data_IF_823797933695
#
_entry.id   IF_823797933695
#
_cell.length_a   1.000
_cell.length_b   1.000
_cell.length_c   1.000
_cell.angle_alpha   90.00
_cell.angle_beta   90.00
_cell.angle_gamma   90.00
#
_symmetry.space_group_name_H-M   'P 1'
#
loop_
_entity.id
_entity.type
_entity.pdbx_description
1 polymer ?
#
# COMPACT_ATOMS: atom_id res chain seq x y z
N UNK A 1 -18.87 -21.17 -9.56
CA UNK A 1 -18.80 -20.73 -8.33
C UNK A 1 -17.49 -19.38 -7.83
N UNK A 2 -18.20 -18.14 -7.14
CA UNK A 2 -17.12 -17.20 -6.37
C UNK A 2 -16.43 -17.86 -5.13
N UNK A 3 -15.17 -18.52 -4.96
CA UNK A 3 -14.79 -18.38 -3.65
C UNK A 3 -13.88 -17.41 -2.84
N UNK A 4 -14.61 -16.88 -1.73
CA UNK A 4 -14.39 -16.21 -1.63
C UNK A 4 -12.76 -16.16 -0.72
N UNK A 5 -11.99 -17.29 0.12
CA UNK A 5 -11.33 -18.01 0.27
C UNK A 5 -9.98 -18.01 -1.20
N UNK A 6 -10.21 -18.03 -2.16
CA UNK A 6 -9.67 -17.78 -3.30
C UNK A 6 -9.74 -16.83 -4.13
N UNK A 7 -9.62 -15.87 -3.16
CA UNK A 7 -9.68 -14.21 -4.30
C UNK A 7 -11.10 -14.57 -5.02
N UNK A 8 -12.24 -14.94 -5.28
CA UNK A 8 -13.54 -14.75 -5.78
C UNK A 8 -13.99 -14.18 -5.56
N UNK A 9 -14.15 -13.20 -4.42
CA UNK A 9 -15.07 -12.43 -3.33
C UNK A 9 -15.69 -11.62 -4.18
N UNK A 10 -17.05 -11.38 -3.85
CA UNK A 10 -18.21 -10.49 -5.04
C UNK A 10 -17.27 -9.08 -4.44
N UNK A 11 -16.71 -8.73 -3.45
CA UNK A 11 -16.64 -7.17 -2.86
C UNK A 11 -17.71 -6.39 -2.60
N UNK A 12 -18.77 -7.01 -2.25
CA UNK A 12 -19.84 -6.19 -1.57
C UNK A 12 -19.93 -5.51 -0.27
N UNK A 13 -18.72 -5.66 0.22
CA UNK A 13 -18.25 -4.27 1.28
C UNK A 13 -17.79 -3.34 0.51
N UNK A 14 -17.67 -3.03 -0.33
CA UNK A 14 -16.64 -2.21 -1.35
C UNK A 14 -18.01 -1.11 -2.19
N UNK A 15 -19.01 -1.61 -2.17
CA UNK A 15 -20.24 -1.01 -2.65
C UNK A 15 -20.47 -0.34 -1.79
N UNK A 16 -21.33 0.91 -2.50
CA UNK A 16 -22.14 1.64 -1.81
C UNK A 16 -23.43 1.87 -1.49
N UNK A 17 -24.02 1.82 -0.54
CA UNK A 17 -25.09 1.15 0.04
C UNK A 17 -25.91 2.17 0.74
N UNK A 18 -27.61 2.60 0.59
CA UNK A 18 -28.78 3.39 1.12
C UNK A 18 -28.82 2.69 2.10
N UNK A 19 -29.19 3.30 2.91
CA UNK A 19 -30.02 2.66 4.25
C UNK A 19 -31.67 3.14 4.59
N UNK A 20 -31.79 1.97 5.21
CA UNK A 20 -33.88 1.61 5.50
C UNK A 20 -34.17 1.81 6.53
N UNK A 21 -34.77 2.22 6.99
CA UNK A 21 -35.39 2.04 7.98
C UNK A 21 -36.96 1.13 7.91
N UNK A 22 -36.69 -0.23 8.57
CA UNK A 22 -37.94 -1.03 8.64
C UNK A 22 -38.57 -1.12 9.89
N UNK A 23 -39.56 -0.13 9.89
CA UNK A 23 -39.97 -0.13 11.19
C UNK A 23 -41.07 -1.25 11.28
N UNK A 24 -41.76 -1.37 10.79
CA UNK A 24 -42.80 -2.61 10.03
C UNK A 24 -42.84 -3.59 9.05
N UNK A 25 -43.06 -4.93 8.96
CA UNK A 25 -43.51 -5.95 7.82
C UNK A 25 -42.78 -5.34 6.32
N UNK A 26 -42.86 -5.20 5.76
CA UNK A 26 -42.32 -4.59 3.84
C UNK A 26 -42.44 -2.93 3.57
N UNK A 27 -42.57 -2.58 4.82
CA UNK A 27 -42.33 -1.01 4.51
C UNK A 27 -40.66 -0.88 4.48
N UNK A 28 -40.73 -0.36 3.25
CA UNK A 28 -38.67 0.92 3.21
C UNK A 28 -38.76 2.12 3.58
N UNK A 29 -38.38 2.64 4.04
CA UNK A 29 -38.41 4.29 4.19
C UNK A 29 -36.80 4.48 3.99
N UNK A 30 -36.46 4.91 2.93
CA UNK A 30 -35.07 5.51 2.72
C UNK A 30 -34.65 6.68 3.80
N UNK A 31 -33.49 6.27 4.68
CA UNK A 31 -33.36 7.58 5.47
C UNK A 31 -32.24 8.59 4.23
N UNK A 32 -32.17 8.46 2.95
CA UNK A 32 -31.43 9.37 1.98
C UNK A 32 -32.21 10.90 2.86
N UNK A 33 -31.02 12.01 3.05
CA UNK A 33 -30.56 12.95 3.58
C UNK A 33 -30.60 13.63 5.64
N UNK A 34 -31.02 11.97 5.90
CA UNK A 34 -30.58 12.27 7.64
C UNK A 34 -29.40 11.59 7.56
N UNK A 35 -28.75 10.69 6.78
CA UNK A 35 -27.13 10.28 6.38
C UNK A 35 -26.72 11.39 5.39
N UNK A 36 -25.40 12.24 5.59
CA UNK A 36 -24.89 12.62 4.72
C UNK A 36 -24.35 12.00 3.45
N UNK A 37 -24.04 10.96 3.49
CA UNK A 37 -23.27 9.90 2.39
C UNK A 37 -23.19 8.92 2.34
N UNK A 38 -23.53 8.34 0.98
CA UNK A 38 -23.53 7.13 1.06
C UNK A 38 -22.23 6.33 1.33
N UNK A 39 -22.42 5.37 2.61
CA UNK A 39 -21.42 4.38 3.15
C UNK A 39 -20.65 3.11 2.39
N UNK A 40 -19.73 2.99 2.51
CA UNK A 40 -19.45 1.95 2.48
C UNK A 40 -19.30 0.76 3.23
N UNK A 41 -19.39 -0.57 3.46
CA UNK A 41 -19.06 -1.50 4.58
C UNK A 41 -17.69 -1.95 4.47
N UNK A 42 -16.60 -1.20 4.01
CA UNK A 42 -15.26 -1.25 4.11
C UNK A 42 -14.60 -0.81 5.23
N UNK A 43 -13.91 -1.82 5.92
CA UNK A 43 -12.69 -1.01 7.00
C UNK A 43 -11.74 -0.57 6.24
N UNK A 44 -10.46 0.30 6.43
CA UNK A 44 -9.51 0.80 6.49
C UNK A 44 -8.50 -0.61 7.07
N UNK A 45 -7.43 -0.49 6.31
CA UNK A 45 -6.44 -1.52 6.68
C UNK A 45 -5.81 -1.69 7.39
N UNK A 46 -5.67 -2.97 8.37
CA UNK A 46 -4.75 -3.27 9.70
C UNK A 46 -3.42 -3.35 9.35
N UNK A 47 -3.10 -2.83 10.56
CA UNK A 47 -1.67 -2.28 11.04
C UNK A 47 -1.03 -3.20 12.54
N UNK A 48 -0.46 -3.55 12.64
CA UNK A 48 0.03 -3.73 13.84
C UNK A 48 1.52 -2.96 13.75
N UNK A 49 2.58 -2.74 13.18
CA UNK A 49 3.72 -1.79 12.74
C UNK A 49 4.17 -1.53 14.56
N UNK A 50 3.65 -0.60 14.53
CA UNK A 50 3.43 0.17 15.41
C UNK A 50 3.77 -0.75 16.48
N UNK A 51 3.04 -1.97 16.87
CA UNK A 51 2.85 -2.83 18.19
C UNK A 51 3.33 -4.17 17.79
N UNK A 52 4.81 -4.36 17.28
CA UNK A 52 5.43 -5.25 17.11
C UNK A 52 5.73 -5.89 18.54
N UNK A 53 6.03 -4.79 19.62
CA UNK A 53 6.34 -5.48 20.66
C UNK A 53 5.22 -6.32 21.84
N UNK A 54 3.67 -5.71 21.52
CA UNK A 54 2.93 -6.24 22.31
C UNK A 54 2.51 -7.71 21.63
N UNK A 55 2.40 -7.92 20.33
CA UNK A 55 2.28 -9.28 19.49
C UNK A 55 3.55 -10.19 20.01
N UNK A 56 4.85 -9.85 19.89
CA UNK A 56 5.87 -10.94 20.43
C UNK A 56 5.77 -10.99 21.94
N UNK A 57 5.17 -10.08 22.94
CA UNK A 57 5.17 -10.56 24.46
C UNK A 57 4.00 -11.01 24.74
N UNK A 58 2.96 -11.13 24.11
CA UNK A 58 1.87 -11.99 23.83
C UNK A 58 2.19 -13.63 23.34
N UNK A 59 3.46 -13.56 22.87
CA UNK A 59 3.12 -14.95 22.37
C UNK A 59 2.92 -15.05 20.60
N UNK A 60 3.26 -14.18 19.98
CA UNK A 60 2.72 -14.59 18.33
C UNK A 60 4.41 -14.64 17.86
N UNK A 61 3.95 -16.49 17.61
CA UNK A 61 5.66 -16.81 16.69
C UNK A 61 5.45 -16.66 15.11
N UNK A 62 3.98 -16.05 14.71
CA UNK A 62 4.35 -16.00 13.20
C UNK A 62 3.37 -15.23 12.83
N UNK A 63 4.15 -14.06 12.02
CA UNK A 63 3.24 -13.23 11.44
C UNK A 63 3.07 -13.28 10.20
N UNK A 64 1.49 -13.57 9.56
CA UNK A 64 1.63 -13.28 7.97
C UNK A 64 0.94 -11.93 7.60
N UNK A 65 1.46 -12.06 6.22
CA UNK A 65 1.09 -10.83 5.24
C UNK A 65 0.42 -10.84 4.32
N UNK A 66 -0.15 -10.48 4.19
CA UNK A 66 -1.56 -10.25 3.05
C UNK A 66 -1.26 -9.75 1.76
N UNK A 67 -0.46 -9.91 0.14
CA UNK A 67 -0.14 -9.44 -0.56
C UNK A 67 -1.05 -9.61 -1.71
N UNK A 68 -2.10 -10.42 -2.05
CA UNK A 68 -3.24 -10.73 -3.04
C UNK A 68 -3.69 -9.73 -3.86
N UNK A 69 -3.31 -9.35 -5.02
CA UNK A 69 -3.35 -8.47 -6.27
C UNK A 69 -3.03 -7.13 -5.59
N UNK A 70 -1.72 -7.15 -4.55
CA UNK A 70 -0.77 -6.21 -4.33
C UNK A 70 0.55 -6.44 -5.16
N UNK A 71 0.55 -4.89 -5.69
CA UNK A 71 1.90 -4.63 -6.05
C UNK A 71 3.21 -4.80 -5.21
N UNK A 72 4.11 -5.50 -5.98
CA UNK A 72 5.86 -5.97 -6.00
C UNK A 72 6.62 -4.94 -4.81
N UNK A 73 5.98 -3.40 -5.19
CA UNK A 73 6.20 -3.14 -3.91
C UNK A 73 5.79 -2.97 -2.95
N UNK A 74 4.55 -2.87 -2.81
CA UNK A 74 3.81 -3.13 -1.55
C UNK A 74 4.41 -4.67 -0.93
N UNK A 75 4.70 -5.76 -1.16
CA UNK A 75 4.68 -6.93 -0.67
C UNK A 75 6.05 -6.42 -0.66
N UNK A 76 7.16 -5.66 -1.38
CA UNK A 76 8.37 -5.71 -0.52
C UNK A 76 8.61 -4.44 0.53
N UNK A 77 7.71 -3.58 0.46
CA UNK A 77 7.99 -2.66 1.32
C UNK A 77 7.08 -3.23 2.77
N UNK A 78 5.96 -3.80 3.15
CA UNK A 78 5.50 -4.30 4.33
C UNK A 78 5.97 -5.58 4.85
N UNK A 79 6.64 -5.93 4.08
CA UNK A 79 8.33 -7.28 4.15
C UNK A 79 9.11 -7.19 5.18
N UNK A 80 9.78 -5.64 4.61
CA UNK A 80 11.19 -5.35 5.06
C UNK A 80 10.53 -4.76 6.06
N UNK A 81 9.33 -3.81 6.10
CA UNK A 81 9.06 -3.15 7.79
C UNK A 81 9.21 -4.10 8.79
N UNK A 82 8.29 -5.29 8.18
CA UNK A 82 7.68 -6.13 9.83
C UNK A 82 8.56 -6.77 9.92
N UNK A 83 10.16 -7.15 8.93
CA UNK A 83 11.33 -7.65 9.34
C UNK A 83 12.23 -6.74 10.22
N UNK A 84 12.42 -5.78 9.69
CA UNK A 84 13.21 -4.90 10.69
C UNK A 84 12.82 -4.77 11.81
N UNK A 85 11.01 -4.73 12.10
CA UNK A 85 10.38 -4.23 13.49
C UNK A 85 10.79 -5.42 14.23
N UNK A 86 10.56 -6.85 13.58
CA UNK A 86 10.70 -7.57 15.20
C UNK A 86 12.33 -7.72 14.85
N UNK A 87 13.53 -7.43 14.07
CA UNK A 87 14.64 -7.59 14.72
C UNK A 87 14.70 -6.87 15.44
N UNK A 88 14.87 -5.32 15.43
CA UNK A 88 15.04 -4.41 16.26
C UNK A 88 14.54 -4.86 17.56
N UNK A 89 13.25 -4.98 17.52
CA UNK A 89 12.61 -5.54 18.84
C UNK A 89 13.61 -6.68 19.71
N UNK A 90 13.64 -7.84 18.48
CA UNK A 90 14.39 -9.06 19.31
C UNK A 90 15.90 -8.90 19.94
N UNK A 91 16.26 -7.46 19.21
CA UNK A 91 17.83 -7.10 19.61
C UNK A 91 17.66 -6.40 21.22
N UNK A 92 16.65 -5.48 21.23
CA UNK A 92 15.69 -4.65 22.00
C UNK A 92 15.05 -3.85 22.09
N UNK A 93 14.46 -3.54 22.99
CA UNK A 93 13.05 -1.99 22.68
C UNK A 93 13.62 -1.04 22.23
N UNK A 94 15.16 -0.68 22.76
CA UNK A 94 15.30 0.54 22.37
C UNK A 94 15.84 0.37 20.73
N UNK A 95 16.15 -0.46 20.43
CA UNK A 95 16.08 -0.24 19.12
C UNK A 95 14.84 -0.19 18.30
N UNK A 96 13.83 -1.02 18.80
CA UNK A 96 12.68 -0.74 17.84
C UNK A 96 12.36 0.42 18.07
N UNK A 97 12.37 1.20 18.62
CA UNK A 97 11.67 2.58 19.11
C UNK A 97 12.42 3.27 18.32
N UNK A 98 13.89 3.57 18.59
CA UNK A 98 14.50 4.18 17.17
C UNK A 98 14.28 4.19 16.01
N UNK A 99 14.02 2.71 15.23
CA UNK A 99 13.59 2.83 13.67
C UNK A 99 11.56 3.01 13.78
N UNK A 100 11.21 2.99 15.09
CA UNK A 100 9.82 3.10 14.81
C UNK A 100 8.69 3.93 13.70
N UNK A 101 9.45 5.02 13.75
CA UNK A 101 8.70 6.66 13.08
C UNK A 101 9.04 5.95 11.66
N UNK A 102 10.81 5.49 11.08
CA UNK A 102 10.69 5.39 9.98
C UNK A 102 10.02 4.15 9.27
N UNK A 103 9.58 3.31 10.07
CA UNK A 103 8.72 2.01 9.65
C UNK A 103 7.55 2.26 9.53
N UNK A 104 7.17 3.16 10.45
CA UNK A 104 5.19 3.66 10.02
C UNK A 104 5.71 5.28 8.34
N UNK A 105 6.85 5.79 8.33
CA UNK A 105 6.70 6.72 7.43
C UNK A 105 6.94 5.64 6.04
N UNK A 106 7.69 4.66 6.20
CA UNK A 106 7.74 3.59 5.00
C UNK A 106 6.64 2.77 4.56
N UNK A 107 5.59 2.81 5.34
CA UNK A 107 4.21 1.63 5.42
C UNK A 107 3.56 2.58 4.80
N UNK A 108 3.78 4.13 4.98
CA UNK A 108 2.55 5.33 4.48
C UNK A 108 3.14 5.81 3.04
N UNK A 109 4.46 5.30 2.58
CA UNK A 109 4.13 4.86 1.25
C UNK A 109 3.63 4.15 0.37
N UNK A 110 3.56 2.79 1.05
CA UNK A 110 2.58 1.80 0.38
C UNK A 110 1.16 1.61 0.44
N UNK A 111 0.37 2.54 1.82
CA UNK A 111 -0.73 2.32 1.83
C UNK A 111 -1.67 2.70 1.05
N UNK A 112 -3.41 2.42 0.85
CA UNK A 112 -3.87 2.73 -0.23
C UNK A 112 -4.86 3.05 0.77
N UNK A 113 -4.98 3.29 1.95
CA UNK A 113 -5.97 3.65 2.53
C UNK A 113 -5.51 3.71 4.08
N UNK A 114 -6.79 4.36 4.96
CA UNK A 114 -6.07 4.51 6.47
C UNK A 114 -5.87 3.72 7.26
N UNK A 115 -4.57 3.19 8.45
CA UNK A 115 -4.72 2.19 9.07
C UNK A 115 -4.99 2.28 10.31
N UNK A 116 -5.40 1.45 11.00
CA UNK A 116 -5.88 0.49 11.98
C UNK A 116 -5.14 -0.48 12.65
N UNK A 117 -5.43 -0.49 14.37
CA UNK A 117 -5.29 -1.90 14.52
C UNK A 117 -6.56 -2.62 14.99
N UNK A 118 -7.79 -2.44 14.38
CA UNK A 118 -8.78 -3.34 14.84
C UNK A 118 -9.49 -3.70 15.90
N UNK A 119 -9.44 -4.69 15.98
CA UNK A 119 -10.05 -4.93 17.43
C UNK A 119 -9.09 -5.34 18.16
N UNK A 120 -7.97 -5.17 17.92
CA UNK A 120 -6.88 -5.39 19.11
C UNK A 120 -6.77 -4.57 20.64
N UNK A 121 -7.27 -3.13 20.25
CA UNK A 121 -7.26 -2.87 21.59
C UNK A 121 -8.71 -1.99 21.99
N UNK A 122 -9.76 -2.71 21.12
CA UNK A 122 -11.33 -2.12 21.75
C UNK A 122 -12.31 -2.82 20.47
N UNK A 123 -12.95 -1.77 20.65
CA UNK A 123 -14.25 -2.10 19.03
C UNK A 123 -13.96 -0.96 18.28
N UNK A 124 -13.49 -1.37 17.10
CA UNK A 124 -13.49 0.13 15.94
C UNK A 124 -14.62 1.41 16.43
N UNK A 125 -13.90 2.04 16.08
CA UNK A 125 -15.22 3.30 15.60
C UNK A 125 -15.42 2.78 14.07
N UNK A 126 -16.43 4.62 13.23
CA UNK A 126 -16.44 4.94 12.41
C UNK A 126 -15.03 5.68 11.89
N UNK A 127 -13.93 5.81 12.84
CA UNK A 127 -12.82 6.50 12.13
C UNK A 127 -11.94 4.83 11.61
N UNK A 128 -12.18 3.48 12.00
CA UNK A 128 -11.72 2.47 11.16
C UNK A 128 -12.80 2.37 9.80
N UNK A 129 -13.65 2.85 9.62
CA UNK A 129 -14.33 2.71 8.46
C UNK A 129 -14.04 3.70 7.24
N UNK A 130 -13.81 2.99 5.93
CA UNK A 130 -14.05 3.74 4.83
C UNK A 130 -15.17 4.88 4.63
N UNK A 131 -15.72 5.63 5.53
CA UNK A 131 -16.74 6.56 5.70
C UNK A 131 -16.39 8.07 5.31
N UNK A 132 -17.24 8.93 4.57
CA UNK A 132 -16.56 10.33 4.27
C UNK A 132 -15.31 10.22 3.21
N UNK A 133 -15.27 11.56 2.93
CA UNK A 133 -13.75 11.75 2.69
C UNK A 133 -12.42 11.11 3.38
N UNK A 134 -11.50 10.67 2.44
CA UNK A 134 -10.18 10.33 2.96
C UNK A 134 -9.67 10.97 3.82
N UNK A 135 -8.81 10.76 4.82
CA UNK A 135 -8.57 11.53 5.40
C UNK A 135 -6.90 11.12 5.71
N UNK A 136 -6.06 10.53 5.35
CA UNK A 136 -5.20 10.38 4.41
C UNK A 136 -4.71 10.08 3.44
N UNK A 137 -3.70 10.57 2.33
CA UNK A 137 -3.57 10.35 0.87
C UNK A 137 -2.35 9.96 0.50
N UNK A 138 -1.99 8.49 0.09
CA UNK A 138 -0.50 8.39 0.05
C UNK A 138 0.00 9.01 -0.91
N UNK A 139 1.21 9.92 -0.42
CA UNK A 139 1.77 10.82 -1.28
C UNK A 139 2.78 10.06 -2.50
N UNK A 140 3.10 8.75 -2.59
CA UNK A 140 3.56 8.32 -3.31
C UNK A 140 3.15 7.01 -4.69
N UNK A 141 3.79 7.32 -5.81
CA UNK A 141 2.96 6.43 -6.89
C UNK A 141 4.18 5.36 -7.29
N UNK A 142 3.72 3.95 -6.85
CA UNK A 142 4.89 3.03 -7.64
C UNK A 142 5.03 3.20 -9.34
N UNK A 143 5.64 3.39 -9.76
CA UNK A 143 6.03 3.86 -11.69
C UNK A 143 6.26 2.92 -12.40
N UNK A 144 7.50 2.33 -11.62
CA UNK A 144 8.48 0.85 -12.79
C UNK A 144 8.72 -0.12 -11.55
N UNK A 145 9.10 -1.28 -12.18
CA UNK A 145 10.09 -2.44 -11.78
C UNK A 145 11.56 -2.24 -12.47
N UNK A 146 12.36 -2.18 -11.42
CA UNK A 146 13.75 -2.56 -12.62
C UNK A 146 13.99 -4.10 -12.66
N UNK A 147 14.04 -4.14 -14.12
CA UNK A 147 14.33 -5.87 -14.34
C UNK A 147 15.65 -5.83 -14.96
N UNK A 148 16.84 -5.12 -15.16
CA UNK A 148 18.02 -5.58 -15.10
C UNK A 148 18.68 -4.57 -15.40
N UNK A 149 19.87 -4.11 -15.30
CA UNK A 149 20.97 -3.19 -14.93
C UNK A 149 22.51 -3.43 -15.85
N UNK A 150 22.77 -2.51 -16.35
CA UNK A 150 23.85 -2.25 -17.12
C UNK A 150 25.02 -1.75 -16.05
N UNK A 151 25.77 -1.72 -15.55
CA UNK A 151 26.58 -1.24 -15.11
C UNK A 151 27.88 -0.15 -15.35
N UNK A 152 28.28 -0.53 -16.96
CA UNK A 152 29.54 0.05 -17.34
C UNK A 152 28.55 1.12 -18.37
N UNK A 153 26.91 0.47 -18.84
CA UNK A 153 26.65 2.12 -19.33
C UNK A 153 25.53 2.84 -18.61
N UNK A 154 25.76 2.66 -16.99
CA UNK A 154 24.79 3.11 -15.90
C UNK A 154 23.50 2.88 -16.61
N UNK A 155 22.69 2.29 -16.89
CA UNK A 155 21.92 1.70 -17.89
C UNK A 155 20.78 0.77 -17.10
N UNK A 156 19.52 1.61 -16.59
CA UNK A 156 18.80 0.70 -16.16
C UNK A 156 17.23 -0.01 -16.92
N UNK A 157 16.99 -0.95 -17.24
CA UNK A 157 15.89 -1.84 -17.93
C UNK A 157 14.76 -1.47 -17.15
N UNK A 158 13.67 -0.91 -17.21
CA UNK A 158 12.25 -1.43 -16.43
C UNK A 158 11.41 -1.13 -16.69
N UNK A 159 10.45 -2.08 -15.76
CA UNK A 159 8.97 -2.66 -16.71
C UNK A 159 8.26 -1.30 -16.16
N UNK A 160 7.38 -0.40 -16.77
CA UNK A 160 6.42 0.55 -16.36
C UNK A 160 5.20 -0.47 -15.77
N UNK A 161 4.72 0.42 -14.99
CA UNK A 161 3.25 0.25 -14.17
C UNK A 161 2.73 1.39 -14.34
N UNK A 162 3.07 2.76 -13.99
CA UNK A 162 2.44 3.61 -14.21
C UNK A 162 2.85 4.99 -15.16
N UNK A 163 2.10 5.96 -15.31
CA UNK A 163 2.74 6.98 -16.14
C UNK A 163 4.18 7.59 -15.87
N UNK A 164 4.85 7.55 -16.57
CA UNK A 164 6.66 8.26 -16.45
C UNK A 164 6.52 9.62 -17.90
N UNK A 165 6.95 10.30 -16.95
CA UNK A 165 7.83 11.63 -17.73
C UNK A 165 9.24 11.45 -17.36
N UNK A 166 10.16 12.05 -18.38
CA UNK A 166 11.15 12.51 -18.36
C UNK A 166 11.52 13.65 -17.49
N UNK A 167 12.21 13.86 -16.23
CA UNK A 167 12.29 14.81 -15.20
C UNK A 167 11.31 14.17 -14.19
N UNK A 168 10.39 13.76 -14.33
CA UNK A 168 9.91 12.93 -12.60
C UNK A 168 11.14 12.63 -11.47
N UNK A 169 10.75 12.77 -10.38
CA UNK A 169 11.27 12.93 -9.09
C UNK A 169 11.34 11.62 -8.65
N UNK A 170 12.13 10.40 -8.80
CA UNK A 170 11.62 9.13 -8.47
C UNK A 170 12.40 8.50 -7.10
N UNK A 171 11.82 8.09 -6.15
CA UNK A 171 12.65 7.19 -5.22
C UNK A 171 12.68 5.21 -6.06
N UNK A 172 14.09 5.40 -6.00
CA UNK A 172 14.52 3.74 -6.00
C UNK A 172 14.49 2.78 -4.79
N UNK A 173 13.67 1.99 -4.43
CA UNK A 173 13.76 1.42 -3.52
C UNK A 173 14.06 -0.21 -3.31
N UNK A 174 15.04 -0.70 -2.39
CA UNK A 174 15.60 -2.25 -2.41
C UNK A 174 15.39 -2.55 -1.17
N UNK A 175 15.83 -4.03 -1.16
CA UNK A 175 16.24 -5.02 0.02
C UNK A 175 16.49 -4.19 1.03
N UNK A 176 16.60 -4.18 2.34
CA UNK A 176 17.08 -3.91 3.09
C UNK A 176 17.14 -2.03 3.56
N UNK A 177 16.19 -1.13 2.98
CA UNK A 177 15.82 -0.15 3.26
C UNK A 177 16.75 0.33 2.24
N UNK A 178 17.17 0.34 0.80
CA UNK A 178 18.13 0.69 0.17
C UNK A 178 17.19 1.71 -0.76
N UNK A 179 17.64 3.40 -0.13
CA UNK A 179 16.94 4.07 -0.99
C UNK A 179 17.72 4.77 -1.81
N UNK A 180 17.69 5.44 -2.65
CA UNK A 180 17.99 6.80 -3.50
C UNK A 180 17.16 7.77 -4.61
N UNK A 181 17.45 8.94 -4.26
CA UNK A 181 16.42 9.67 -4.95
C UNK A 181 17.23 9.88 -6.33
N UNK A 182 16.28 9.95 -7.15
CA UNK A 182 17.06 10.80 -9.25
C UNK A 182 16.17 11.47 -9.67
N UNK A 183 16.51 11.29 -10.36
CA UNK A 183 15.44 12.21 -11.88
C UNK A 183 15.38 11.47 -12.93
N UNK A 184 14.35 10.66 -13.27
CA UNK A 184 14.36 9.72 -14.41
C UNK A 184 15.03 10.58 -16.00
N UNK A 185 16.16 10.56 -15.84
CA UNK A 185 16.79 11.11 -16.72
C UNK A 185 17.31 9.78 -18.32
N UNK A 186 16.88 10.20 -19.94
CA UNK A 186 17.66 9.54 -20.98
C UNK A 186 16.81 8.33 -21.02
N UNK A 187 15.01 8.87 -20.95
CA UNK A 187 14.03 7.81 -21.30
C UNK A 187 13.78 7.51 -22.66
N UNK A 188 13.99 5.72 -22.61
CA UNK A 188 13.71 5.19 -23.86
C UNK A 188 12.56 4.39 -24.08
N UNK A 189 11.87 4.18 -25.47
CA UNK A 189 10.95 2.99 -25.71
C UNK A 189 11.57 1.61 -25.70
N UNK A 190 10.98 0.77 -26.08
CA UNK A 190 11.42 -0.93 -26.23
C UNK A 190 12.04 -0.58 -27.68
N UNK A 191 12.46 0.30 -28.19
CA UNK A 191 13.00 0.54 -29.60
C UNK A 191 14.29 1.05 -30.09
N UNK A 192 14.21 1.75 -28.89
CA UNK A 192 15.57 2.53 -27.90
C UNK A 192 15.58 3.96 -28.80
N UNK A 193 13.78 4.38 -29.08
CA UNK A 193 13.53 5.41 -29.44
C UNK A 193 13.49 6.71 -27.95
N UNK A 194 14.21 7.70 -28.16
CA UNK A 194 13.92 8.97 -26.91
C UNK A 194 12.17 9.00 -26.35
N UNK A 195 12.06 8.91 -25.34
CA UNK A 195 10.67 9.47 -25.21
C UNK A 195 10.26 11.06 -24.32
N UNK A 196 9.52 11.40 -24.27
CA UNK A 196 9.27 12.45 -23.15
C UNK A 196 8.36 12.03 -21.85
N UNK A 197 7.32 10.80 -22.58
CA UNK A 197 6.22 10.22 -22.11
C UNK A 197 6.09 9.04 -22.02
N UNK A 198 5.96 8.41 -20.86
CA UNK A 198 5.62 6.11 -21.03
C UNK A 198 4.69 6.41 -20.63
N UNK A 199 3.33 6.65 -21.45
CA UNK A 199 1.82 6.29 -20.68
C UNK A 199 1.36 4.68 -20.65
N UNK A 200 2.26 3.58 -21.60
CA UNK A 200 1.55 2.40 -21.97
C UNK A 200 1.96 1.70 -20.36
N UNK A 201 1.47 0.97 -19.96
CA UNK A 201 1.73 -0.07 -18.36
C UNK A 201 2.21 -1.48 -19.53
N UNK A 202 3.23 -1.76 -18.36
CA UNK A 202 4.07 -3.14 -18.47
C UNK A 202 4.90 -3.56 -19.86
N UNK A 203 5.23 -1.88 -20.32
CA UNK A 203 6.40 -1.59 -21.21
C UNK A 203 7.82 -1.71 -20.73
N UNK A 204 8.97 -2.22 -21.71
CA UNK A 204 9.95 -2.04 -20.97
C UNK A 204 10.48 -0.77 -21.56
N UNK A 205 11.06 -0.06 -21.07
CA UNK A 205 11.98 1.33 -20.93
C UNK A 205 13.07 1.28 -20.63
N UNK A 206 14.40 2.03 -21.11
CA UNK A 206 15.47 2.38 -20.62
C UNK A 206 15.24 3.56 -20.17
N UNK A 207 16.24 3.86 -18.88
CA UNK A 207 16.68 5.51 -18.40
C UNK A 207 18.00 5.06 -18.19
N UNK A 208 18.60 6.14 -17.48
CA UNK A 208 20.05 6.58 -16.95
C UNK A 208 20.07 6.43 -15.64
N UNK A 209 21.14 5.68 -14.90
CA UNK A 209 20.33 5.95 -13.45
C UNK A 209 22.20 5.32 -12.77
N UNK A 210 22.90 6.20 -12.16
CA UNK A 210 23.96 6.16 -11.76
C UNK A 210 24.55 5.38 -10.76
#
# INVERSE_FOLDING_TARGET
>A
MRDANRGGCSQSCRWKYDLYDMPFGKERKSLQGEIPEEFSMSAVDMSMIDHIPDMIENGVDSLKIEGRMESIHYVLTVTNCYKAAVDAYLESPEKFEAIKQDLVDEMWKVAQRELATGFYYGTPSENEQLFGARRKIPEYKFVAEVVSYDDAAQTATIRQRNVINEGDRVEFYGSGFRHFETYIEDLHDAKGNKIDRAPNPMELLTIKVP
#
